data_IF_110680677150
#
_entry.id   IF_110680677150
#
_cell.length_a   1.000
_cell.length_b   1.000
_cell.length_c   1.000
_cell.angle_alpha   90.00
_cell.angle_beta   90.00
_cell.angle_gamma   90.00
#
_symmetry.space_group_name_H-M   'P 1'
#
loop_
_entity.id
_entity.type
_entity.pdbx_description
1 polymer ?
#
# COMPACT_ATOMS: atom_id res chain seq x y z
N UNK A 1 30.45 -13.55 0.75
CA UNK A 1 30.81 -12.55 0.80
C UNK A 1 30.22 -11.87 1.86
N UNK A 2 29.61 -11.40 3.08
CA UNK A 2 29.16 -11.53 4.23
C UNK A 2 28.55 -9.97 3.68
N UNK A 3 27.28 -9.83 3.53
CA UNK A 3 26.37 -8.29 3.43
C UNK A 3 27.01 -7.70 4.58
N UNK A 4 27.69 -6.76 4.39
CA UNK A 4 28.37 -5.70 5.76
C UNK A 4 27.76 -5.05 6.21
N UNK A 5 26.55 -4.85 6.27
CA UNK A 5 25.36 -4.09 7.50
C UNK A 5 24.09 -4.98 7.45
N UNK A 6 24.80 -6.07 7.51
CA UNK A 6 23.38 -7.13 7.76
C UNK A 6 22.15 -6.70 9.19
N UNK A 7 23.11 -6.35 10.20
CA UNK A 7 22.54 -5.38 11.28
C UNK A 7 21.56 -4.27 10.92
N UNK A 8 21.78 -3.51 10.02
CA UNK A 8 20.99 -2.59 9.93
C UNK A 8 19.29 -2.77 8.45
N UNK A 9 18.59 -1.62 9.66
CA UNK A 9 16.99 -1.88 8.71
C UNK A 9 17.24 -1.48 7.55
N UNK A 10 17.26 -1.40 6.31
CA UNK A 10 16.85 -0.82 5.22
C UNK A 10 15.74 -0.52 4.97
N UNK A 11 15.61 0.86 4.02
CA UNK A 11 14.27 0.92 3.38
C UNK A 11 14.66 0.81 1.79
N UNK A 12 13.57 0.12 1.18
CA UNK A 12 13.74 0.52 -0.17
C UNK A 12 13.82 1.89 -1.69
N UNK A 13 14.71 1.92 -1.52
CA UNK A 13 13.80 3.42 -2.55
C UNK A 13 13.73 2.75 -3.90
N UNK A 14 14.56 2.51 -4.17
CA UNK A 14 14.44 2.20 -5.87
C UNK A 14 15.30 0.74 -6.40
N UNK A 15 14.66 0.46 -7.35
CA UNK A 15 15.67 -1.05 -7.89
C UNK A 15 16.02 -0.39 -9.37
N UNK A 16 16.70 -0.21 -9.55
CA UNK A 16 17.46 0.10 -11.00
C UNK A 16 18.03 -0.71 -11.93
N UNK A 17 17.50 -1.27 -12.92
CA UNK A 17 17.71 -2.27 -14.17
C UNK A 17 18.87 -1.37 -14.58
N UNK A 18 19.79 -1.69 -14.78
CA UNK A 18 21.22 -1.24 -15.71
C UNK A 18 21.32 -2.37 -16.85
N UNK A 19 20.80 -1.00 -18.13
CA UNK A 19 20.70 -1.57 -19.54
C UNK A 19 22.16 -2.21 -19.84
N UNK A 20 21.67 -3.47 -20.20
CA UNK A 20 22.59 -4.73 -20.96
C UNK A 20 23.52 -5.47 -19.65
N UNK A 21 22.95 -4.93 -18.57
CA UNK A 21 23.42 -5.69 -17.22
C UNK A 21 23.11 -7.30 -16.94
N UNK A 22 23.39 -8.27 -16.52
CA UNK A 22 22.43 -9.13 -15.36
C UNK A 22 22.40 -8.90 -14.72
N UNK A 23 22.59 -7.53 -13.85
CA UNK A 23 22.71 -7.13 -12.77
C UNK A 23 21.40 -5.99 -12.15
N UNK A 24 20.96 -5.84 -11.20
CA UNK A 24 20.09 -5.01 -10.31
C UNK A 24 21.02 -3.71 -9.35
N UNK A 25 20.63 -2.92 -9.37
CA UNK A 25 20.92 -2.05 -8.60
C UNK A 25 19.74 -1.46 -7.69
N UNK A 26 20.24 -1.57 -6.16
CA UNK A 26 19.11 -1.68 -4.97
C UNK A 26 19.66 -0.23 -4.27
N UNK A 27 19.05 1.11 -4.83
CA UNK A 27 19.00 2.23 -3.36
C UNK A 27 18.37 1.58 -2.42
N UNK A 28 19.09 1.83 -1.21
CA UNK A 28 18.73 1.63 0.00
C UNK A 28 18.85 2.77 1.02
N UNK A 29 18.20 2.99 2.28
CA UNK A 29 18.11 3.79 2.70
C UNK A 29 18.14 3.26 4.69
N UNK A 30 18.47 3.75 5.34
CA UNK A 30 18.43 3.10 6.80
C UNK A 30 17.30 4.55 7.76
N UNK A 31 16.94 5.72 7.35
CA UNK A 31 16.60 6.50 7.16
C UNK A 31 14.80 6.20 7.44
N UNK A 32 14.25 5.92 8.10
CA UNK A 32 12.77 6.10 8.08
C UNK A 32 11.80 7.63 8.34
N UNK A 33 12.64 8.41 8.72
CA UNK A 33 12.38 10.08 9.01
C UNK A 33 13.75 10.56 8.83
N UNK A 34 13.58 12.21 8.14
CA UNK A 34 14.77 12.80 8.30
C UNK A 34 14.53 14.06 9.58
N UNK A 35 16.09 14.26 9.96
CA UNK A 35 16.00 15.33 10.88
C UNK A 35 15.50 16.23 10.42
N UNK A 36 15.12 17.52 11.55
CA UNK A 36 14.96 19.15 11.42
C UNK A 36 16.05 19.44 10.81
N UNK A 37 17.31 19.21 11.38
CA UNK A 37 19.15 19.72 11.05
C UNK A 37 19.65 18.74 10.69
N UNK A 38 20.51 18.82 9.13
CA UNK A 38 21.33 18.41 8.92
C UNK A 38 22.90 18.62 9.36
N UNK A 39 23.42 17.01 9.68
CA UNK A 39 24.59 16.69 10.14
C UNK A 39 25.23 15.99 8.77
N UNK A 40 25.55 16.22 7.49
CA UNK A 40 25.79 15.24 6.49
C UNK A 40 26.98 13.88 6.76
N UNK A 41 27.48 13.85 7.65
CA UNK A 41 28.20 12.61 8.06
C UNK A 41 27.75 11.86 8.41
N UNK A 42 26.34 12.09 9.68
CA UNK A 42 25.58 10.81 10.47
C UNK A 42 25.06 10.44 8.90
N UNK A 43 24.63 10.91 7.80
CA UNK A 43 23.52 9.86 6.95
C UNK A 43 24.65 9.24 5.72
N UNK A 44 24.53 8.25 5.28
CA UNK A 44 24.87 7.65 4.65
C UNK A 44 24.16 7.04 2.98
N UNK A 45 24.39 7.06 2.45
CA UNK A 45 23.63 6.01 1.10
C UNK A 45 24.54 4.57 0.77
N UNK A 46 23.31 3.76 0.70
CA UNK A 46 23.35 2.73 0.88
C UNK A 46 23.10 2.02 -0.80
N UNK A 47 24.29 1.34 -1.42
CA UNK A 47 23.72 0.61 -2.43
C UNK A 47 23.88 -0.54 -2.34
N UNK A 48 23.33 -1.56 -3.18
CA UNK A 48 23.67 -2.74 -3.08
C UNK A 48 23.13 -3.24 -4.69
N UNK A 49 24.25 -3.57 -5.12
CA UNK A 49 24.83 -4.10 -6.75
C UNK A 49 24.94 -5.94 -6.57
N UNK A 50 24.18 -6.07 -7.56
CA UNK A 50 23.86 -7.80 -7.55
C UNK A 50 24.25 -7.99 -8.71
N UNK A 51 24.86 -8.89 -9.17
CA UNK A 51 25.54 -9.27 -10.43
C UNK A 51 25.20 -10.80 -10.60
N UNK A 52 25.04 -11.33 -12.05
CA UNK A 52 24.55 -12.39 -12.26
C UNK A 52 23.06 -12.96 -11.92
N UNK A 53 21.92 -12.65 -11.93
CA UNK A 53 21.05 -12.85 -10.95
C UNK A 53 20.25 -13.68 -12.12
N UNK A 54 19.99 -15.17 -11.62
CA UNK A 54 19.41 -16.33 -12.61
C UNK A 54 17.52 -15.70 -13.04
N UNK A 55 17.21 -15.07 -12.06
CA UNK A 55 15.75 -14.95 -12.30
C UNK A 55 15.47 -13.50 -12.19
N UNK A 56 16.44 -12.77 -12.87
CA UNK A 56 16.52 -11.43 -12.54
C UNK A 56 15.59 -10.46 -12.86
N UNK A 57 14.10 -11.06 -13.99
CA UNK A 57 12.64 -9.67 -14.46
C UNK A 57 12.11 -10.46 -13.12
N UNK A 58 12.04 -12.05 -12.67
CA UNK A 58 11.00 -11.97 -11.31
C UNK A 58 11.16 -11.43 -9.90
N UNK A 59 12.65 -11.52 -9.82
CA UNK A 59 13.50 -10.20 -8.39
C UNK A 59 13.06 -9.46 -8.62
N UNK A 60 13.51 -8.64 -9.68
CA UNK A 60 12.99 -6.87 -9.85
C UNK A 60 11.08 -6.64 -9.56
N UNK A 61 10.83 -7.78 -10.65
CA UNK A 61 8.76 -7.93 -10.21
C UNK A 61 8.43 -7.77 -8.97
N UNK A 62 9.18 -8.67 -8.02
CA UNK A 62 8.73 -8.72 -6.94
C UNK A 62 9.14 -7.31 -6.11
N UNK A 63 10.75 -6.82 -6.01
CA UNK A 63 11.06 -6.47 -5.48
C UNK A 63 10.29 -4.94 -5.53
N UNK A 64 9.98 -4.62 -7.06
CA UNK A 64 9.62 -2.82 -6.66
C UNK A 64 7.89 -3.23 -6.41
N UNK A 65 7.01 -4.03 -6.03
CA UNK A 65 6.19 -3.99 -5.14
C UNK A 65 6.34 -3.02 -3.37
N UNK A 66 7.46 -3.51 -3.25
CA UNK A 66 8.03 -3.33 -1.84
C UNK A 66 8.99 -1.96 -1.73
N UNK A 67 8.75 -1.43 -3.46
CA UNK A 67 9.53 0.20 -2.89
C UNK A 67 8.84 1.12 -2.05
N UNK A 68 9.67 1.29 -1.21
CA UNK A 68 8.92 2.30 0.16
C UNK A 68 9.40 1.58 1.40
N UNK A 69 9.42 0.42 1.79
CA UNK A 69 8.92 -0.65 2.87
C UNK A 69 10.43 -1.14 2.96
N UNK A 70 10.33 -1.84 4.05
CA UNK A 70 11.74 -2.14 4.95
C UNK A 70 11.87 -3.36 3.97
N UNK A 71 13.89 -3.57 4.06
CA UNK A 71 14.14 -4.45 3.62
C UNK A 71 15.23 -5.20 3.99
N UNK A 72 15.33 -6.56 4.02
CA UNK A 72 16.10 -7.28 4.53
C UNK A 72 16.65 -8.45 3.81
N UNK A 73 18.13 -8.71 3.99
CA UNK A 73 18.57 -9.43 2.92
C UNK A 73 19.92 -10.31 3.59
N UNK A 74 19.48 -11.63 3.52
CA UNK A 74 20.74 -12.89 4.00
C UNK A 74 21.36 -13.54 3.23
N UNK A 75 22.31 -13.56 3.12
CA UNK A 75 23.05 -14.64 2.34
C UNK A 75 22.70 -16.25 3.21
N UNK A 76 21.87 -16.80 2.64
CA UNK A 76 22.13 -18.48 3.55
C UNK A 76 22.47 -19.30 2.74
N UNK A 77 23.21 -19.22 1.70
CA UNK A 77 24.30 -20.28 1.00
C UNK A 77 25.13 -19.04 -0.09
N UNK A 78 26.68 -19.44 -0.18
CA UNK A 78 27.02 -18.62 -1.42
C UNK A 78 26.54 -18.06 -2.59
N UNK A 79 26.20 -16.98 -2.73
CA UNK A 79 25.80 -16.71 -3.67
C UNK A 79 24.24 -16.96 -4.08
N UNK A 80 23.24 -17.03 -2.71
CA UNK A 80 21.94 -17.52 -2.65
C UNK A 80 21.53 -16.39 -1.42
N UNK A 81 20.84 -15.29 -2.12
CA UNK A 81 20.38 -14.25 -1.49
C UNK A 81 18.74 -14.73 -1.23
N UNK A 82 18.25 -14.32 0.60
CA UNK A 82 17.05 -14.60 0.94
C UNK A 82 17.07 -12.89 0.96
N UNK A 83 15.23 -12.84 0.40
CA UNK A 83 15.25 -11.32 0.45
C UNK A 83 13.55 -11.25 1.59
N UNK A 84 13.38 -10.36 2.28
CA UNK A 84 12.33 -10.18 3.07
C UNK A 84 11.78 -8.64 3.08
N UNK A 85 10.90 -8.43 3.29
CA UNK A 85 9.94 -7.15 3.93
C UNK A 85 8.68 -7.15 4.22
N UNK A 86 8.68 -6.75 5.57
CA UNK A 86 7.71 -6.52 6.98
C UNK A 86 7.18 -7.97 7.40
N UNK A 87 8.07 -9.10 7.56
CA UNK A 87 7.86 -10.08 8.40
C UNK A 87 6.97 -11.20 6.69
N UNK A 88 6.70 -10.80 5.58
CA UNK A 88 6.99 -11.65 4.12
C UNK A 88 8.30 -11.85 3.68
N UNK A 89 8.60 -13.18 3.01
CA UNK A 89 9.65 -13.20 2.45
C UNK A 89 8.84 -13.31 0.72
N UNK A 90 9.92 -12.25 0.61
CA UNK A 90 10.01 -11.91 -1.51
C UNK A 90 10.88 -13.11 -2.07
N UNK A 91 11.36 -13.82 -1.60
CA UNK A 91 11.76 -15.18 -1.95
C UNK A 91 13.62 -14.78 -1.88
N UNK A 92 13.96 -16.24 -2.77
CA UNK A 92 15.43 -16.61 -2.85
C UNK A 92 15.66 -17.00 -4.22
N UNK A 93 16.72 -15.88 -4.03
CA UNK A 93 17.17 -15.78 -5.70
C UNK A 93 19.02 -16.12 -5.36
N UNK A 94 19.47 -16.89 -6.60
CA UNK A 94 20.85 -16.52 -6.89
C UNK A 94 21.51 -15.73 -7.71
N UNK A 95 22.34 -15.22 -7.21
CA UNK A 95 23.65 -14.56 -7.74
C UNK A 95 24.99 -15.01 -8.06
N UNK A 96 25.42 -14.17 -8.99
CA UNK A 96 27.34 -14.62 -9.05
C UNK A 96 28.02 -14.21 -7.86
N UNK A 97 27.53 -12.72 -7.61
CA UNK A 97 28.14 -12.25 -6.97
C UNK A 97 27.33 -10.50 -6.45
N UNK A 98 27.43 -10.06 -5.75
CA UNK A 98 27.39 -8.87 -5.06
C UNK A 98 28.04 -7.68 -4.30
N UNK A 99 27.41 -6.27 -4.47
CA UNK A 99 28.47 -5.49 -4.18
C UNK A 99 27.89 -4.20 -3.34
N UNK A 100 28.40 -4.01 -1.73
CA UNK A 100 27.89 -3.01 -0.89
C UNK A 100 28.36 -1.86 -1.38
N UNK A 101 28.16 -0.81 -1.41
CA UNK A 101 28.76 0.35 -1.47
C UNK A 101 27.85 1.86 -0.58
N UNK A 102 29.15 1.83 0.43
CA UNK A 102 28.19 3.15 1.34
C UNK A 102 29.03 4.31 1.14
N UNK A 103 28.16 4.89 0.34
CA UNK A 103 29.13 6.72 0.44
C UNK A 103 28.28 7.67 1.18
N UNK A 104 28.92 9.25 1.29
CA UNK A 104 28.26 9.76 1.97
C UNK A 104 26.96 10.70 0.93
N UNK A 105 26.06 10.86 1.45
CA UNK A 105 24.89 11.63 1.20
C UNK A 105 25.72 13.03 0.65
N UNK A 106 25.49 13.01 -0.99
CA UNK A 106 25.49 14.53 -1.66
C UNK A 106 24.60 15.14 -1.45
N UNK A 107 24.83 16.34 -2.20
CA UNK A 107 23.65 17.48 -1.81
C UNK A 107 22.59 17.05 -2.51
N UNK A 108 22.64 16.59 -3.77
CA UNK A 108 21.94 16.24 -4.80
C UNK A 108 20.89 14.96 -4.64
N UNK A 109 21.42 13.98 -3.75
CA UNK A 109 21.23 12.62 -3.46
C UNK A 109 20.23 13.03 -1.84
N UNK A 110 20.26 14.11 -0.95
CA UNK A 110 19.29 14.65 -0.29
C UNK A 110 18.25 15.40 -1.30
N UNK A 111 18.27 16.04 -2.25
CA UNK A 111 17.31 16.55 -3.02
C UNK A 111 16.08 15.31 -3.45
N UNK A 112 16.48 14.82 -3.79
CA UNK A 112 16.38 13.43 -4.33
C UNK A 112 15.11 12.50 -3.16
N UNK A 113 16.32 11.87 -2.04
CA UNK A 113 15.22 11.12 -0.79
C UNK A 113 14.67 12.46 -0.35
N UNK A 114 14.65 13.81 -0.12
CA UNK A 114 13.38 14.93 0.29
C UNK A 114 12.08 14.96 -1.05
N UNK A 115 12.24 14.68 -2.16
CA UNK A 115 11.39 14.51 -3.43
C UNK A 115 10.68 13.18 -2.79
N UNK A 116 11.30 11.98 -2.63
CA UNK A 116 10.69 10.75 -2.66
C UNK A 116 9.89 10.79 -0.96
N UNK A 117 10.18 11.36 -0.16
CA UNK A 117 9.49 11.39 1.22
C UNK A 117 8.55 12.70 0.87
N UNK A 118 8.16 13.66 -0.16
CA UNK A 118 7.19 14.16 -0.09
C UNK A 118 5.99 13.83 -0.96
N UNK A 119 6.50 12.86 -2.04
CA UNK A 119 5.86 11.71 -2.79
C UNK A 119 4.89 10.83 -1.97
N UNK A 120 5.69 10.33 -0.91
CA UNK A 120 4.94 9.37 -0.19
C UNK A 120 4.10 9.56 0.58
N UNK A 121 4.39 11.15 1.17
CA UNK A 121 3.84 11.92 1.95
C UNK A 121 2.28 12.31 1.47
N UNK A 122 2.35 12.84 0.19
CA UNK A 122 1.05 13.31 -0.79
C UNK A 122 0.46 11.57 -1.29
N UNK A 123 1.19 11.04 -1.46
CA UNK A 123 0.22 9.54 -2.25
C UNK A 123 -0.52 8.87 -0.90
N UNK A 124 -0.38 9.28 0.34
CA UNK A 124 -0.81 8.47 1.17
C UNK A 124 -2.04 9.34 1.38
N UNK A 125 -1.85 10.72 1.51
CA UNK A 125 -3.27 11.64 1.70
C UNK A 125 -4.37 11.73 0.17
N UNK A 126 -3.65 11.00 -0.62
CA UNK A 126 -4.07 10.99 -1.96
C UNK A 126 -4.98 10.01 -1.85
N UNK A 127 -4.62 8.71 -1.09
CA UNK A 127 -5.37 7.49 -0.51
C UNK A 127 -6.49 7.68 -0.12
N UNK A 128 -5.82 7.84 1.49
CA UNK A 128 -7.09 8.88 2.30
C UNK A 128 -8.36 9.31 1.50
N UNK A 129 -8.29 9.94 0.76
CA UNK A 129 -8.74 11.06 0.29
C UNK A 129 -9.66 10.29 -0.64
N UNK A 130 -9.41 9.50 -1.61
CA UNK A 130 -9.94 8.37 -2.28
C UNK A 130 -11.23 7.59 -1.83
N UNK A 131 -10.68 6.84 -0.33
CA UNK A 131 -11.24 6.34 0.48
C UNK A 131 -12.45 7.10 1.10
N UNK A 132 -11.93 8.39 1.70
CA UNK A 132 -12.95 9.37 1.96
C UNK A 132 -14.66 9.17 0.83
N UNK A 133 -14.00 9.97 -0.39
CA UNK A 133 -14.77 10.12 -1.60
C UNK A 133 -15.78 8.82 -1.77
N UNK A 134 -15.19 7.35 -1.74
CA UNK A 134 -15.99 6.18 -2.18
C UNK A 134 -16.80 5.83 -0.90
N UNK A 135 -16.34 6.52 0.13
CA UNK A 135 -17.18 5.82 1.49
C UNK A 135 -18.75 6.94 1.46
N UNK A 136 -18.83 7.93 1.00
CA UNK A 136 -19.29 8.88 0.71
C UNK A 136 -20.22 8.69 -0.48
N UNK A 137 -19.92 8.24 -1.62
CA UNK A 137 -20.68 7.46 -2.86
C UNK A 137 -21.60 6.42 -2.41
N UNK A 138 -20.76 5.47 -1.67
CA UNK A 138 -21.30 4.01 -1.25
C UNK A 138 -22.58 4.54 -0.28
N UNK A 139 -22.76 5.25 0.60
CA UNK A 139 -23.71 5.60 1.84
C UNK A 139 -24.69 6.77 0.86
N UNK A 140 -24.36 7.84 0.06
CA UNK A 140 -25.34 8.14 -0.86
C UNK A 140 -26.45 7.34 -2.07
N UNK A 141 -25.53 6.37 -2.21
CA UNK A 141 -25.98 4.98 -2.91
C UNK A 141 -27.46 4.33 -2.21
N UNK A 142 -26.84 3.71 -1.03
CA UNK A 142 -27.34 3.17 -0.03
C UNK A 142 -28.86 4.51 0.01
N UNK A 143 -28.86 5.40 0.71
CA UNK A 143 -29.43 6.40 0.74
C UNK A 143 -30.66 6.39 -0.21
N UNK A 144 -30.14 6.55 -1.07
CA UNK A 144 -30.95 6.78 -2.93
C UNK A 144 -32.06 5.75 -3.02
N UNK A 145 -31.19 4.26 -2.59
CA UNK A 145 -31.64 2.79 -2.42
C UNK A 145 -33.14 2.38 -1.41
N UNK A 146 -32.82 2.53 -0.26
CA UNK A 146 -33.89 3.30 0.95
C UNK A 146 -35.01 3.99 0.16
N UNK A 147 -34.89 5.10 -0.10
CA UNK A 147 -35.87 6.18 -0.28
C UNK A 147 -36.49 5.76 -1.60
N UNK A 148 -35.97 5.17 -2.76
CA UNK A 148 -36.37 4.37 -3.95
C UNK A 148 -37.42 3.03 -3.22
N UNK A 149 -37.07 2.45 -2.89
CA UNK A 149 -37.51 1.59 -2.01
C UNK A 149 -39.14 1.47 -1.05
N UNK A 150 -38.93 2.74 -0.36
CA UNK A 150 -39.86 3.12 0.06
C UNK A 150 -40.95 3.58 -0.70
N UNK A 151 -40.69 4.40 -1.78
CA UNK A 151 -41.18 4.91 -2.88
C UNK A 151 -42.19 4.09 -3.73
N UNK A 152 -41.32 2.73 -4.06
CA UNK A 152 -42.44 1.75 -4.83
C UNK A 152 -43.46 1.07 -3.76
N UNK A 153 -42.57 1.41 -2.54
CA UNK A 153 -43.48 0.29 -1.40
C UNK A 153 -44.70 1.19 -0.86
N UNK A 154 -44.99 2.68 -0.74
CA UNK A 154 -46.25 3.12 -0.98
C UNK A 154 -46.79 3.24 -1.91
N UNK A 155 -46.50 3.33 -3.06
CA UNK A 155 -47.51 2.80 -4.83
C UNK A 155 -48.27 1.80 -4.09
N UNK A 156 -47.21 0.51 -4.57
CA UNK A 156 -47.61 -0.51 -4.65
C UNK A 156 -48.69 -1.29 -3.91
N UNK A 157 -48.56 -0.69 -2.58
CA UNK A 157 -48.98 -1.36 -1.22
C UNK A 157 -50.72 -0.41 -1.13
N UNK A 158 -51.05 0.76 -2.08
CA UNK A 158 -51.92 0.88 -2.51
C UNK A 158 -52.79 0.11 -3.21
N UNK A 159 -52.37 -0.05 -4.36
CA UNK A 159 -52.46 -0.82 -5.19
C UNK A 159 -53.33 -1.98 -5.01
N UNK A 160 -52.14 -3.00 -4.24
CA UNK A 160 -52.43 -4.34 -4.19
C UNK A 160 -53.23 -4.29 -2.65
N UNK A 161 -53.68 -3.34 -2.30
CA UNK A 161 -54.14 -3.56 -0.92
C UNK A 161 -55.32 -4.63 -0.47
N UNK A 162 -55.71 -4.92 -1.17
CA UNK A 162 -57.18 -6.28 -1.42
C UNK A 162 -56.11 -7.96 -1.43
N UNK A 163 -54.73 -7.64 -1.77
CA UNK A 163 -54.23 -9.04 -2.26
C UNK A 163 -53.05 -9.04 -0.91
N UNK A 164 -53.32 -9.68 -0.23
CA UNK A 164 -52.84 -10.00 1.18
C UNK A 164 -51.25 -10.53 0.85
N UNK A 165 -51.37 -11.73 -0.16
CA UNK A 165 -49.99 -11.87 -0.61
C UNK A 165 -48.83 -11.10 -0.82
N UNK A 166 -49.42 -10.10 -2.15
CA UNK A 166 -48.31 -9.36 -2.80
C UNK A 166 -48.25 -8.28 -1.22
N UNK A 167 -49.27 -7.92 -0.66
CA UNK A 167 -48.78 -7.03 0.46
C UNK A 167 -47.70 -7.11 1.38
N UNK A 168 -47.83 -8.83 1.66
CA UNK A 168 -47.05 -9.84 2.63
C UNK A 168 -45.23 -9.58 1.86
N UNK A 169 -45.25 -9.80 0.64
CA UNK A 169 -44.35 -9.63 0.07
C UNK A 169 -43.41 -7.83 -0.28
N UNK A 170 -44.44 -6.95 -0.29
CA UNK A 170 -44.16 -5.77 -0.01
C UNK A 170 -43.54 -5.40 1.48
N UNK A 171 -44.65 -5.68 2.21
CA UNK A 171 -43.74 -5.47 3.76
C UNK A 171 -42.35 -6.34 4.36
N UNK A 172 -42.15 -7.34 3.87
CA UNK A 172 -40.64 -7.93 3.67
C UNK A 172 -39.57 -6.96 3.22
N UNK A 173 -39.24 -6.85 1.66
CA UNK A 173 -38.92 -5.69 0.97
C UNK A 173 -38.87 -4.63 1.85
N UNK A 174 -39.82 -3.69 2.50
CA UNK A 174 -39.90 -2.93 3.09
C UNK A 174 -38.96 -2.84 4.03
N UNK A 175 -39.24 -4.19 4.86
CA UNK A 175 -38.36 -3.88 6.56
C UNK A 175 -36.45 -4.74 6.38
N UNK A 176 -36.70 -5.03 5.20
CA UNK A 176 -35.14 -4.92 4.39
C UNK A 176 -34.60 -3.68 4.08
N UNK A 177 -35.14 -2.64 3.62
CA UNK A 177 -34.79 -1.46 3.37
C UNK A 177 -34.61 -0.69 4.37
N UNK A 178 -36.01 -0.84 5.53
CA UNK A 178 -35.25 0.03 6.92
C UNK A 178 -34.54 -0.66 7.23
N UNK A 179 -34.02 -2.17 7.70
CA UNK A 179 -32.49 -2.48 8.11
C UNK A 179 -31.59 -1.76 7.17
N UNK A 180 -31.42 -1.90 6.13
CA UNK A 180 -30.43 -0.95 5.44
C UNK A 180 -30.15 0.27 6.02
N UNK A 181 -31.16 1.25 5.99
CA UNK A 181 -31.03 2.36 6.70
C UNK A 181 -30.53 2.06 8.56
N UNK A 182 -31.06 1.74 8.82
CA UNK A 182 -30.76 1.60 10.38
C UNK A 182 -28.98 1.34 10.46
N UNK A 183 -28.27 0.58 9.32
CA UNK A 183 -27.13 -0.13 9.28
C UNK A 183 -26.52 1.11 8.22
N UNK A 184 -27.13 2.29 7.57
CA UNK A 184 -26.27 3.22 7.58
C UNK A 184 -26.24 4.44 8.07
N UNK A 185 -26.95 4.12 8.84
CA UNK A 185 -27.16 5.65 10.05
C UNK A 185 -26.20 4.78 11.37
N UNK A 186 -26.03 3.63 11.59
CA UNK A 186 -25.28 3.60 12.38
C UNK A 186 -23.73 3.70 12.42
N UNK A 187 -23.32 3.04 10.73
CA UNK A 187 -22.03 3.62 10.16
C UNK A 187 -22.20 5.26 10.21
N UNK A 188 -22.68 6.04 10.08
CA UNK A 188 -22.44 7.77 9.91
C UNK A 188 -22.02 7.87 11.56
N UNK A 189 -22.81 7.33 12.33
CA UNK A 189 -22.48 7.45 13.86
C UNK A 189 -21.25 7.04 14.58
N UNK A 190 -20.75 5.94 13.59
CA UNK A 190 -19.46 5.13 14.33
C UNK A 190 -18.38 6.43 13.53
N UNK A 191 -18.62 6.65 12.05
CA UNK A 191 -17.78 7.49 11.80
C UNK A 191 -17.66 8.57 12.18
N UNK A 192 -18.48 9.15 12.65
CA UNK A 192 -18.45 10.69 13.99
C UNK A 192 -17.48 10.26 15.31
N UNK A 193 -17.67 9.17 15.47
CA UNK A 193 -16.89 8.79 16.90
C UNK A 193 -15.52 8.64 16.77
N UNK A 194 -15.00 8.55 15.46
CA UNK A 194 -13.64 8.08 15.39
C UNK A 194 -13.12 9.50 15.25
N UNK A 195 -13.05 10.61 15.34
CA UNK A 195 -12.48 12.37 15.49
C UNK A 195 -12.61 12.48 17.12
#
# INVERSE_FOLDING_TARGET
MKIVSSNLNFILLDVIDEKNSSGLKLKLTNLNHFPRKLEPKEFKKFELKLIGIEKKTKLKTELEKFADNYLDIDEIKTGILDFWSDGYQIGKFKVDSFVENVMELTKEDWIDNYQNLLNFYYKQDDEITKESILQTKFLDRLKKLTEEEIKKYERKSEFFKDDKDKINALNERMNLANRIEQIHQQFISELKNIG
#
